data_IF_364363736021
#
_entry.id   IF_364363736021
#
_cell.length_a   1.000
_cell.length_b   1.000
_cell.length_c   1.000
_cell.angle_alpha   90.00
_cell.angle_beta   90.00
_cell.angle_gamma   90.00
#
_symmetry.space_group_name_H-M   'P 1'
#
loop_
_entity.id
_entity.type
_entity.pdbx_description
1 polymer ?
#
# COMPACT_ATOMS: atom_id res chain seq x y z
N UNK A 1 6.73 -12.77 24.83
CA UNK A 1 7.65 -11.54 25.37
C UNK A 1 7.21 -11.46 26.99
N UNK A 2 8.52 -11.94 28.15
CA UNK A 2 8.20 -11.67 29.48
C UNK A 2 7.93 -9.98 29.61
N UNK A 3 7.37 -9.80 30.93
CA UNK A 3 7.25 -8.62 31.07
C UNK A 3 8.23 -7.50 31.53
N UNK A 4 9.59 -8.29 31.79
CA UNK A 4 10.81 -7.45 31.69
C UNK A 4 11.19 -7.29 30.46
N UNK A 5 11.29 -7.91 29.20
CA UNK A 5 11.46 -6.93 28.10
C UNK A 5 10.38 -5.79 27.83
N UNK A 6 9.44 -5.76 27.97
CA UNK A 6 8.48 -5.06 27.36
C UNK A 6 8.94 -3.81 27.95
N UNK A 7 9.31 -3.53 29.84
CA UNK A 7 10.07 -2.54 30.20
C UNK A 7 11.15 -2.25 30.11
N UNK A 8 11.77 -3.27 30.18
CA UNK A 8 13.36 -2.74 28.97
C UNK A 8 12.86 -1.80 27.50
N UNK A 9 11.91 -2.03 26.79
CA UNK A 9 11.96 -1.61 25.53
C UNK A 9 11.62 -0.01 26.24
N UNK A 10 10.29 -0.37 26.83
CA UNK A 10 9.88 1.26 27.38
C UNK A 10 11.15 1.97 27.77
N UNK A 11 11.92 1.57 28.37
CA UNK A 11 13.48 2.42 28.90
C UNK A 11 14.64 2.68 27.79
N UNK A 12 13.63 2.46 26.67
CA UNK A 12 15.05 2.75 25.46
C UNK A 12 16.44 1.81 25.69
N UNK A 13 16.23 0.75 27.03
CA UNK A 13 17.21 -0.05 26.90
C UNK A 13 17.41 -1.51 26.29
N UNK A 14 16.14 -1.88 25.58
CA UNK A 14 16.33 -2.51 24.23
C UNK A 14 15.55 -1.54 22.78
N UNK A 15 16.25 -1.80 21.67
CA UNK A 15 15.57 -0.83 20.64
C UNK A 15 15.05 -2.69 19.85
N UNK A 16 14.09 -2.68 18.90
CA UNK A 16 14.09 -3.10 17.81
C UNK A 16 13.79 -2.68 16.28
N UNK A 17 14.36 -2.91 15.90
CA UNK A 17 14.31 -2.56 14.40
C UNK A 17 14.15 -3.98 13.75
N UNK A 18 13.34 -3.24 12.52
CA UNK A 18 12.64 -3.86 11.43
C UNK A 18 12.92 -2.92 9.98
N UNK A 19 13.63 -4.68 9.34
CA UNK A 19 14.20 -4.46 7.99
C UNK A 19 12.85 -4.85 7.12
N UNK A 20 12.03 -4.26 6.35
CA UNK A 20 11.45 -4.93 5.04
C UNK A 20 12.13 -4.58 3.87
N UNK A 21 12.04 -5.59 3.35
CA UNK A 21 12.96 -5.81 1.36
C UNK A 21 11.87 -5.50 0.80
N UNK A 22 12.10 -4.26 -0.03
CA UNK A 22 11.30 -3.48 -0.91
C UNK A 22 10.84 -4.44 -2.18
N UNK A 23 12.04 -5.02 -2.71
CA UNK A 23 12.01 -6.03 -3.92
C UNK A 23 10.97 -7.41 -3.55
N UNK A 24 11.11 -7.88 -2.26
CA UNK A 24 10.65 -8.72 -1.76
C UNK A 24 9.14 -8.40 -1.85
N UNK A 25 8.37 -7.19 -1.26
CA UNK A 25 7.43 -6.70 -1.51
C UNK A 25 6.69 -6.53 -3.05
N UNK A 26 7.55 -5.94 -4.00
CA UNK A 26 7.09 -5.97 -5.31
C UNK A 26 7.00 -7.69 -5.76
N UNK A 27 7.22 -8.24 -5.87
CA UNK A 27 7.43 -9.73 -5.94
C UNK A 27 5.77 -10.59 -5.79
N UNK A 28 5.60 -9.53 -4.32
CA UNK A 28 4.12 -10.36 -3.74
C UNK A 28 3.58 -9.97 -4.53
N UNK A 29 3.51 -8.47 -4.65
CA UNK A 29 2.50 -7.95 -5.42
C UNK A 29 2.46 -8.24 -7.14
N UNK A 30 3.64 -8.28 -7.50
CA UNK A 30 3.41 -9.25 -8.95
C UNK A 30 2.53 -10.78 -9.08
N UNK A 31 2.67 -11.33 -8.14
CA UNK A 31 2.46 -12.28 -7.91
C UNK A 31 0.42 -12.30 -7.81
N UNK A 32 0.13 -11.60 -7.57
CA UNK A 32 -1.27 -10.78 -7.36
C UNK A 32 -1.40 -10.23 -8.63
N UNK A 33 -0.92 -10.17 -9.62
CA UNK A 33 -0.88 -9.44 -10.79
C UNK A 33 -1.40 -7.51 -10.21
N UNK A 34 -0.68 -6.95 -9.66
CA UNK A 34 -0.48 -5.80 -9.29
C UNK A 34 0.76 -5.18 -9.74
N UNK A 35 1.11 -3.59 -10.19
CA UNK A 35 2.41 -3.24 -10.26
C UNK A 35 2.16 -2.32 -9.06
N UNK A 36 3.35 -2.32 -8.28
CA UNK A 36 3.93 -1.82 -6.99
C UNK A 36 5.27 -0.69 -7.50
N UNK A 37 5.04 0.83 -7.02
CA UNK A 37 5.90 1.93 -7.34
C UNK A 37 6.32 2.56 -6.18
N UNK A 38 7.19 2.33 -5.75
CA UNK A 38 7.95 2.87 -4.01
C UNK A 38 7.63 4.39 -4.23
N UNK A 39 7.08 4.97 -3.12
CA UNK A 39 7.29 6.66 -3.52
C UNK A 39 7.52 7.63 -2.23
N UNK A 40 7.68 6.56 -0.76
CA UNK A 40 8.22 6.96 0.42
C UNK A 40 8.13 9.08 0.35
N UNK A 41 7.75 9.66 -0.05
CA UNK A 41 7.06 11.34 -0.33
C UNK A 41 7.19 11.47 1.43
N UNK A 42 7.01 11.34 2.22
CA UNK A 42 6.35 11.41 3.66
C UNK A 42 4.89 11.52 3.99
N UNK A 43 4.11 11.13 2.89
CA UNK A 43 2.66 10.82 3.37
C UNK A 43 2.40 9.77 2.60
N UNK A 44 2.88 9.01 1.44
CA UNK A 44 2.57 7.80 0.73
C UNK A 44 3.51 6.90 0.46
N UNK A 45 3.38 6.07 0.90
CA UNK A 45 4.70 4.59 0.92
C UNK A 45 5.10 3.93 -0.45
N UNK A 46 3.63 3.96 -1.37
CA UNK A 46 3.54 3.47 -2.74
C UNK A 46 2.65 3.27 -2.98
N UNK A 47 2.12 3.39 -4.35
CA UNK A 47 1.36 3.07 -5.16
C UNK A 47 1.47 1.62 -6.27
N UNK A 48 -0.15 1.24 -5.72
CA UNK A 48 -0.14 0.25 -6.48
C UNK A 48 -1.34 0.37 -7.51
N UNK A 49 -1.49 -0.48 -8.79
CA UNK A 49 -2.34 0.10 -9.78
C UNK A 49 -2.29 -1.87 -10.88
N UNK A 50 -3.31 -1.88 -11.16
CA UNK A 50 -3.70 -2.95 -12.53
C UNK A 50 -2.53 -2.81 -13.87
N UNK A 51 -2.83 -1.35 -14.00
CA UNK A 51 -1.76 -1.31 -15.85
C UNK A 51 -0.90 0.25 -14.73
N UNK A 52 0.37 -0.14 -15.05
CA UNK A 52 1.19 1.53 -15.18
C UNK A 52 0.72 2.50 -16.19
N UNK A 53 0.57 1.73 -17.71
CA UNK A 53 0.19 2.63 -18.72
C UNK A 53 -1.40 3.03 -18.83
N UNK A 54 -2.32 2.66 -17.64
CA UNK A 54 -3.25 3.04 -17.88
C UNK A 54 -3.98 3.13 -16.53
N UNK A 55 -3.69 3.91 -15.60
CA UNK A 55 -4.38 4.32 -14.17
C UNK A 55 -5.60 3.95 -14.26
N UNK A 56 -6.72 4.14 -15.08
CA UNK A 56 -7.92 4.46 -15.09
C UNK A 56 -8.39 2.94 -14.90
N UNK A 57 -7.89 1.88 -15.55
CA UNK A 57 -8.16 0.27 -14.70
C UNK A 57 -8.00 0.21 -13.43
N UNK A 58 -7.66 0.98 -12.55
CA UNK A 58 -7.18 1.13 -11.19
C UNK A 58 -6.16 1.05 -10.64
N UNK A 59 -5.86 2.48 -9.94
CA UNK A 59 -4.73 2.97 -8.86
C UNK A 59 -5.32 3.24 -7.88
N UNK A 60 -4.04 2.84 -6.82
CA UNK A 60 -4.37 3.80 -5.35
C UNK A 60 -2.85 4.02 -4.61
N UNK A 61 -2.82 4.81 -4.09
CA UNK A 61 -2.24 5.50 -3.59
C UNK A 61 -1.96 5.13 -1.99
N UNK A 62 -1.02 3.75 -1.22
CA UNK A 62 -1.10 3.33 0.10
C UNK A 62 -0.32 4.59 1.11
N UNK A 63 -0.88 5.03 2.33
CA UNK A 63 -0.04 5.81 3.09
C UNK A 63 0.59 5.33 3.42
N UNK A 64 2.23 6.01 4.01
CA UNK A 64 3.10 5.41 5.11
C UNK A 64 2.92 5.41 6.23
N UNK A 65 1.70 5.30 6.67
CA UNK A 65 1.15 4.87 8.41
C UNK A 65 0.87 4.08 8.42
N UNK A 66 -0.15 3.44 6.79
CA UNK A 66 -0.74 2.06 7.01
C UNK A 66 0.12 1.01 6.64
N UNK A 67 1.59 1.27 5.55
CA UNK A 67 2.89 0.57 5.75
C UNK A 67 3.31 0.52 7.29
N UNK A 68 3.92 1.15 8.11
CA UNK A 68 4.45 0.93 8.96
C UNK A 68 3.50 -0.14 10.26
N UNK A 69 2.62 -0.25 9.77
CA UNK A 69 1.42 -1.15 10.72
C UNK A 69 2.53 -2.70 10.59
N UNK A 70 3.14 -2.65 9.56
CA UNK A 70 3.80 -4.04 9.24
C UNK A 70 4.82 -4.51 10.01
N UNK A 71 5.41 -3.02 10.09
CA UNK A 71 6.65 -2.83 11.41
C UNK A 71 6.28 -2.70 12.68
N UNK A 72 4.91 -2.21 13.00
CA UNK A 72 4.91 -1.89 14.58
C UNK A 72 4.06 -3.03 15.25
N UNK A 73 3.03 -3.66 13.83
CA UNK A 73 2.44 -4.34 14.71
C UNK A 73 2.66 -6.14 14.67
N UNK A 74 3.83 -6.34 13.86
CA UNK A 74 4.65 -7.35 13.07
C UNK A 74 3.66 -8.50 12.31
N UNK A 75 3.30 -7.35 11.43
CA UNK A 75 2.16 -7.77 10.20
C UNK A 75 2.95 -8.88 9.07
N UNK A 76 2.43 -9.73 8.75
CA UNK A 76 2.80 -10.13 7.66
C UNK A 76 2.79 -9.60 6.64
N UNK A 77 4.00 -9.69 5.46
CA UNK A 77 4.14 -8.70 4.45
C UNK A 77 3.56 -9.29 3.12
N UNK A 78 3.09 -10.99 3.02
CA UNK A 78 2.35 -11.72 2.22
C UNK A 78 0.70 -11.25 2.36
N UNK A 79 0.37 -11.35 3.83
CA UNK A 79 -0.42 -10.56 4.80
C UNK A 79 -1.29 -9.47 3.62
N UNK A 80 -0.11 -8.35 4.27
CA UNK A 80 -0.30 -7.01 4.08
C UNK A 80 -0.58 -6.54 2.56
N UNK A 81 0.26 -7.52 1.36
CA UNK A 81 -0.08 -7.60 -0.31
C UNK A 81 -1.21 -8.00 -0.41
N UNK A 82 -1.47 -9.24 0.04
CA UNK A 82 -2.88 -9.61 -0.41
C UNK A 82 -4.38 -9.13 0.01
N UNK A 83 -3.98 -8.11 0.81
CA UNK A 83 -5.37 -7.78 1.84
C UNK A 83 -5.12 -6.41 1.02
N UNK A 84 -4.13 -6.12 0.59
CA UNK A 84 -4.73 -4.38 -0.17
C UNK A 84 -5.06 -4.57 -2.01
N UNK A 85 -4.47 -5.82 -2.48
CA UNK A 85 -4.82 -6.23 -3.71
C UNK A 85 -6.47 -6.81 -3.72
N UNK A 86 -6.93 -6.96 -2.44
CA UNK A 86 -7.79 -6.87 -2.78
C UNK A 86 -9.00 -5.93 -3.14
N UNK A 87 -8.36 -4.77 -3.56
CA UNK A 87 -9.34 -3.75 -3.41
C UNK A 87 -9.29 -3.42 -5.07
N UNK A 88 -9.03 -3.99 -5.70
CA UNK A 88 -8.91 -4.78 -7.24
C UNK A 88 -9.82 -6.12 -7.34
N UNK A 89 -10.26 -6.35 -6.60
CA UNK A 89 -11.60 -7.67 -6.86
C UNK A 89 -12.78 -7.39 -7.05
N UNK A 90 -13.09 -7.41 -8.35
CA UNK A 90 -14.21 -6.80 -9.05
C UNK A 90 -15.39 -7.59 -8.56
N UNK A 91 -15.26 -8.98 -8.03
CA UNK A 91 -16.74 -9.66 -7.41
C UNK A 91 -16.82 -9.41 -6.05
N UNK A 92 -15.90 -8.46 -4.88
CA UNK A 92 -16.22 -7.34 -4.24
C UNK A 92 -16.52 -6.44 -3.88
N UNK A 93 -16.95 -5.71 -5.13
CA UNK A 93 -17.09 -4.29 -5.34
C UNK A 93 -18.78 -4.14 -4.64
N UNK A 94 -19.18 -3.44 -4.38
CA UNK A 94 -20.63 -3.45 -4.13
C UNK A 94 -20.74 -2.70 -5.54
N UNK A 95 -22.39 -2.72 -5.67
CA UNK A 95 -22.87 -2.79 -7.23
C UNK A 95 -22.81 -0.94 -7.51
N UNK A 96 -21.76 -0.37 -7.90
CA UNK A 96 -22.04 1.35 -7.98
C UNK A 96 -23.19 1.46 -9.58
N UNK A 97 -24.50 1.82 -8.99
CA UNK A 97 -24.88 2.36 -10.02
C UNK A 97 -24.27 3.60 -10.52
N UNK A 98 -23.58 3.68 -11.86
CA UNK A 98 -22.82 4.89 -12.26
C UNK A 98 -24.32 6.05 -12.36
N UNK A 99 -25.30 5.62 -12.78
CA UNK A 99 -26.48 6.55 -12.65
C UNK A 99 -26.69 7.58 -11.46
N UNK A 100 -26.45 6.80 -10.53
CA UNK A 100 -26.41 7.86 -8.82
C UNK A 100 -25.62 8.71 -8.63
N UNK A 101 -24.22 8.65 -9.49
CA UNK A 101 -23.53 9.55 -9.23
C UNK A 101 -22.92 11.32 -9.95
N UNK A 102 -23.02 11.88 -8.79
CA UNK A 102 -22.33 13.40 -9.69
C UNK A 102 -21.94 13.41 -10.22
N UNK A 103 -21.43 14.34 -11.69
CA UNK A 103 -20.43 14.60 -12.61
C UNK A 103 -19.23 14.57 -11.82
N UNK A 104 -18.97 15.35 -10.80
CA UNK A 104 -18.08 15.87 -9.56
C UNK A 104 -18.05 14.74 -9.11
N UNK A 105 -18.27 13.60 -8.58
CA UNK A 105 -17.97 12.54 -7.80
C UNK A 105 -17.46 11.07 -8.98
N UNK A 106 -17.16 11.50 -10.21
CA UNK A 106 -16.48 10.78 -11.74
C UNK A 106 -15.20 10.78 -11.92
N UNK A 107 -14.21 10.37 -11.50
CA UNK A 107 -12.71 10.65 -12.09
C UNK A 107 -12.71 10.22 -13.34
N UNK A 108 -12.46 11.37 -13.84
CA UNK A 108 -12.17 11.19 -15.42
C UNK A 108 -10.97 11.15 -15.85
N UNK A 109 -10.17 11.50 -15.01
CA UNK A 109 -8.70 11.74 -15.60
C UNK A 109 -7.89 10.80 -14.11
N UNK A 110 -7.21 10.54 -14.20
CA UNK A 110 -6.03 9.88 -12.96
C UNK A 110 -5.49 11.42 -12.26
N UNK A 111 -5.56 11.25 -10.69
CA UNK A 111 -5.48 12.87 -10.13
C UNK A 111 -3.66 12.90 -10.25
N UNK A 112 -3.68 14.54 -10.00
CA UNK A 112 -2.17 15.33 -10.69
C UNK A 112 -1.50 14.59 -9.62
N UNK A 113 -0.19 13.79 -10.84
CA UNK A 113 0.76 13.85 -10.12
C UNK A 113 1.40 12.76 -10.17
N UNK A 114 0.06 11.55 -10.50
CA UNK A 114 -0.09 10.28 -10.25
C UNK A 114 0.73 9.23 -11.42
N UNK A 115 0.87 9.76 -12.29
CA UNK A 115 0.82 9.45 -14.11
C UNK A 115 2.49 9.60 -13.78
N UNK A 116 3.20 10.33 -13.19
CA UNK A 116 4.77 10.47 -13.01
C UNK A 116 5.50 10.01 -11.51
N UNK A 117 4.64 8.92 -10.74
CA UNK A 117 4.94 8.42 -10.34
C UNK A 117 6.21 7.55 -10.41
N UNK A 118 7.55 8.03 -9.95
CA UNK A 118 8.85 7.05 -9.79
C UNK A 118 9.06 6.18 -8.70
N UNK A 119 9.83 5.04 -9.18
CA UNK A 119 10.06 4.08 -7.68
C UNK A 119 11.19 5.06 -6.98
N UNK A 120 11.13 5.28 -5.40
CA UNK A 120 12.17 6.01 -4.80
C UNK A 120 13.23 5.55 -4.61
N UNK A 121 13.45 4.12 -5.25
CA UNK A 121 14.15 2.87 -4.85
C UNK A 121 15.36 2.70 -6.48
N UNK A 122 14.86 3.16 -7.43
CA UNK A 122 15.39 3.20 -8.85
C UNK A 122 16.20 4.37 -9.15
#
# INVERSE_FOLDING_TARGET
MSPQNAVLFMQEAIAVVVLIDLDVAKKLFQEEAIHCTWLMDGTHSMQICLDPDDLMKGAYRISECLFQRISTEFLSLSWFVQERSRIFDLDRRPAIELANLAPEEIITSPPTGWTSARDCYD
#
